data_IF_530098196256
#
_entry.id   IF_530098196256
#
_cell.length_a   1.000
_cell.length_b   1.000
_cell.length_c   1.000
_cell.angle_alpha   90.00
_cell.angle_beta   90.00
_cell.angle_gamma   90.00
#
_symmetry.space_group_name_H-M   'P 1'
#
loop_
_entity.id
_entity.type
_entity.pdbx_description
1 polymer ?
#
# COMPACT_ATOMS: atom_id res chain seq x y z
N UNK A 1 8.05 15.55 -2.64
CA UNK A 1 8.19 14.39 -1.30
C UNK A 1 8.18 13.18 -2.38
N UNK A 2 8.87 12.04 -1.90
CA UNK A 2 9.43 10.71 -2.03
C UNK A 2 8.77 10.43 -0.40
N UNK A 3 7.87 9.19 -1.04
CA UNK A 3 7.09 8.42 -0.19
C UNK A 3 8.03 6.95 -0.28
N UNK A 4 8.73 6.45 0.46
CA UNK A 4 9.57 5.20 0.53
C UNK A 4 11.03 5.61 -0.04
N UNK A 5 11.50 6.50 0.47
CA UNK A 5 12.99 7.24 0.12
C UNK A 5 13.97 6.44 -0.03
N UNK A 6 13.71 5.27 0.78
CA UNK A 6 14.94 3.76 1.08
C UNK A 6 16.43 4.59 1.40
N UNK A 7 17.23 4.41 0.58
CA UNK A 7 18.83 4.33 0.83
C UNK A 7 18.97 5.50 0.05
N UNK A 8 17.57 5.93 -0.56
CA UNK A 8 18.45 7.56 -0.96
C UNK A 8 18.76 7.66 -2.96
N UNK A 9 17.82 7.18 -3.18
CA UNK A 9 18.51 7.16 -5.06
C UNK A 9 17.54 8.10 -5.26
N UNK A 10 16.07 7.97 -5.35
CA UNK A 10 15.07 8.81 -5.81
C UNK A 10 15.59 10.30 -5.12
N UNK A 11 15.94 10.02 -4.19
CA UNK A 11 16.05 11.85 -3.66
C UNK A 11 17.08 12.10 -3.99
N UNK A 12 18.58 11.47 -4.25
CA UNK A 12 19.84 11.67 -5.66
C UNK A 12 19.45 12.39 -6.75
N UNK A 13 18.29 11.41 -7.12
CA UNK A 13 17.82 11.38 -9.05
C UNK A 13 17.34 13.11 -9.18
N UNK A 14 16.39 13.62 -8.04
CA UNK A 14 15.56 14.70 -7.98
C UNK A 14 16.37 15.85 -7.50
N UNK A 15 17.85 15.78 -7.01
CA UNK A 15 18.34 16.68 -6.85
C UNK A 15 19.15 16.99 -7.48
N UNK A 16 19.42 16.54 -8.71
CA UNK A 16 19.85 16.35 -9.44
C UNK A 16 19.02 17.12 -10.85
N UNK A 17 17.80 17.13 -11.16
CA UNK A 17 16.87 17.61 -11.73
C UNK A 17 16.47 18.62 -11.36
N UNK A 18 17.52 19.16 -10.25
CA UNK A 18 17.33 20.79 -9.51
C UNK A 18 16.05 20.87 -8.63
N UNK A 19 15.63 20.04 -7.60
CA UNK A 19 14.10 19.96 -6.98
C UNK A 19 14.71 20.85 -5.47
N UNK A 20 14.12 21.55 -5.43
CA UNK A 20 14.47 22.98 -4.31
C UNK A 20 14.33 22.40 -2.82
N UNK A 21 12.84 22.03 -2.64
CA UNK A 21 12.84 21.22 -1.18
C UNK A 21 12.64 19.88 -1.64
N UNK A 22 12.83 18.82 -0.70
CA UNK A 22 12.56 17.31 -0.63
C UNK A 22 12.09 17.39 0.60
N UNK A 23 10.67 16.61 0.95
CA UNK A 23 10.35 16.07 1.99
C UNK A 23 10.89 14.72 1.50
N UNK A 24 11.46 13.73 2.34
CA UNK A 24 12.02 12.16 2.01
C UNK A 24 10.97 11.17 3.20
N UNK A 25 10.28 10.60 2.72
CA UNK A 25 9.57 9.73 4.00
C UNK A 25 9.64 8.26 4.36
N UNK A 26 10.72 7.62 4.56
CA UNK A 26 11.16 6.31 4.62
C UNK A 26 10.89 5.96 6.33
N UNK A 27 9.90 4.67 6.03
CA UNK A 27 9.12 4.30 7.24
C UNK A 27 10.35 3.70 8.14
N UNK A 28 11.57 3.07 7.72
CA UNK A 28 12.73 2.25 8.01
C UNK A 28 13.87 3.05 8.74
N UNK A 29 14.17 3.14 9.59
CA UNK A 29 15.29 3.94 10.23
C UNK A 29 16.34 3.12 9.85
N UNK A 30 16.56 1.44 9.89
CA UNK A 30 17.68 0.90 9.39
C UNK A 30 17.78 1.26 8.08
N UNK A 31 17.26 1.53 7.26
CA UNK A 31 17.49 1.38 5.77
C UNK A 31 17.92 2.47 5.29
N UNK A 32 17.30 3.96 5.90
CA UNK A 32 17.38 5.16 5.75
C UNK A 32 18.85 5.72 6.83
N UNK A 33 19.40 4.94 7.54
CA UNK A 33 20.63 4.80 8.39
C UNK A 33 21.77 4.65 7.29
N UNK A 34 21.43 3.48 6.99
CA UNK A 34 22.18 2.78 5.44
C UNK A 34 22.29 3.52 4.20
N UNK A 35 21.22 4.28 3.49
CA UNK A 35 21.47 5.23 2.87
C UNK A 35 22.68 6.47 3.27
N UNK A 36 22.24 7.58 4.75
CA UNK A 36 22.62 7.96 5.26
C UNK A 36 24.44 7.83 5.10
N UNK A 37 24.93 6.64 5.71
CA UNK A 37 26.06 6.13 5.97
C UNK A 37 26.78 5.59 4.66
N UNK A 38 26.27 4.60 3.62
CA UNK A 38 26.83 4.31 2.82
C UNK A 38 26.32 4.62 1.52
N UNK A 39 25.44 5.39 1.03
CA UNK A 39 24.79 5.79 -0.49
C UNK A 39 26.77 6.69 -0.71
N UNK A 40 26.72 6.40 -1.64
CA UNK A 40 28.11 7.12 -2.16
C UNK A 40 27.63 8.18 -2.70
N UNK A 41 26.47 8.81 -3.19
CA UNK A 41 26.03 10.31 -3.82
C UNK A 41 25.63 11.08 -2.29
N UNK A 42 25.94 10.69 -1.18
CA UNK A 42 25.18 11.06 0.15
C UNK A 42 23.63 12.71 -0.11
N UNK A 43 22.98 11.67 -0.64
CA UNK A 43 21.77 12.69 -1.12
C UNK A 43 20.65 12.96 0.67
N UNK A 44 21.09 12.60 1.43
CA UNK A 44 20.67 12.84 3.06
C UNK A 44 21.35 13.70 3.44
N UNK A 45 22.80 14.32 2.96
CA UNK A 45 23.20 15.10 3.28
C UNK A 45 22.96 16.35 2.78
N UNK A 46 22.16 16.80 1.60
CA UNK A 46 21.60 17.87 0.97
C UNK A 46 20.75 18.66 2.15
N UNK A 47 21.23 20.03 2.19
CA UNK A 47 19.94 20.93 2.60
C UNK A 47 18.71 21.30 2.58
N UNK A 48 18.48 20.55 0.92
CA UNK A 48 17.44 20.81 0.47
C UNK A 48 16.78 19.42 0.89
N UNK A 49 17.15 18.71 1.54
CA UNK A 49 16.41 17.26 2.25
C UNK A 49 16.17 17.14 3.24
N UNK A 50 14.95 17.21 3.39
CA UNK A 50 13.96 17.06 5.14
C UNK A 50 14.00 15.52 4.93
N UNK A 51 14.30 14.84 6.00
CA UNK A 51 13.87 13.39 6.07
C UNK A 51 12.63 13.24 7.30
N UNK A 52 12.06 12.50 7.07
CA UNK A 52 10.94 11.77 7.93
C UNK A 52 10.84 10.07 7.79
N UNK A 53 11.13 10.21 9.50
CA UNK A 53 11.02 8.68 9.77
C UNK A 53 9.37 8.11 10.27
N UNK A 54 8.93 8.14 9.45
CA UNK A 54 7.00 7.53 9.24
C UNK A 54 6.69 6.66 8.37
N UNK A 55 5.45 6.11 8.78
CA UNK A 55 4.86 5.78 8.04
C UNK A 55 4.17 6.52 6.64
N UNK A 56 4.53 5.88 5.12
CA UNK A 56 3.77 7.24 4.12
C UNK A 56 2.30 8.02 4.38
N UNK A 57 1.48 6.93 5.04
CA UNK A 57 0.21 7.51 5.20
C UNK A 57 -0.41 7.87 6.01
N UNK A 58 0.72 8.14 7.35
CA UNK A 58 0.30 8.45 8.12
C UNK A 58 1.10 10.06 8.03
N UNK A 59 2.18 10.05 7.03
CA UNK A 59 2.75 10.71 7.13
C UNK A 59 2.05 12.09 6.05
N UNK A 60 1.13 11.25 5.43
CA UNK A 60 0.36 12.46 4.49
C UNK A 60 -1.24 12.66 5.19
N UNK A 61 -1.77 12.14 6.31
CA UNK A 61 -2.24 12.51 7.24
C UNK A 61 -2.43 13.81 7.87
N UNK A 62 -0.54 14.07 8.43
CA UNK A 62 -0.31 15.13 9.30
C UNK A 62 0.00 16.27 8.46
N UNK A 63 0.45 16.04 7.33
CA UNK A 63 0.85 16.82 6.39
C UNK A 63 0.17 17.98 5.99
N UNK A 64 0.24 19.14 5.87
CA UNK A 64 -0.42 20.07 4.88
C UNK A 64 0.06 20.87 4.05
N UNK A 65 1.26 20.38 3.56
CA UNK A 65 2.20 20.96 2.48
C UNK A 65 1.34 20.36 1.26
N UNK A 66 1.88 21.20 0.18
CA UNK A 66 1.39 20.72 -1.41
C UNK A 66 2.63 20.73 -1.83
N UNK A 67 2.75 19.73 -3.22
CA UNK A 67 4.02 19.41 -3.92
C UNK A 67 3.47 19.06 -5.24
N UNK A 68 4.69 20.04 -6.27
CA UNK A 68 4.40 19.85 -7.40
C UNK A 68 5.17 18.22 -7.74
N UNK A 69 6.09 17.61 -7.28
CA UNK A 69 5.75 16.40 -7.51
C UNK A 69 5.90 15.17 -6.79
N UNK A 70 5.31 13.91 -6.36
CA UNK A 70 5.20 13.52 -5.45
C UNK A 70 5.47 11.41 -5.64
N UNK A 71 6.26 11.04 -5.47
CA UNK A 71 6.81 10.03 -5.56
C UNK A 71 6.51 8.76 -5.06
N UNK A 72 6.06 7.52 -5.12
CA UNK A 72 6.06 6.64 -4.43
C UNK A 72 6.95 5.48 -5.19
N UNK A 73 8.02 5.62 -4.37
CA UNK A 73 8.76 4.61 -4.01
C UNK A 73 8.76 3.26 -4.08
N UNK A 74 8.20 2.37 -4.30
CA UNK A 74 7.20 1.05 -4.03
C UNK A 74 7.31 0.52 -2.39
N UNK A 75 6.76 0.75 -1.71
CA UNK A 75 6.11 0.55 -0.48
C UNK A 75 5.67 -0.50 -0.38
N UNK A 76 6.31 -1.83 -0.97
CA UNK A 76 6.17 -3.32 -0.67
C UNK A 76 6.91 -3.61 0.46
N UNK A 77 6.96 -3.79 1.78
CA UNK A 77 8.21 -4.70 2.44
C UNK A 77 7.81 -6.08 2.26
N UNK A 78 8.32 -6.77 1.05
CA UNK A 78 8.23 -8.84 1.48
C UNK A 78 9.35 -8.98 2.27
N UNK A 79 10.16 -8.04 3.17
CA UNK A 79 10.92 -8.91 3.96
C UNK A 79 9.97 -8.53 5.08
N UNK A 80 9.14 -8.03 5.48
CA UNK A 80 8.61 -8.64 6.73
C UNK A 80 6.57 -8.89 6.66
N UNK A 81 6.45 -10.04 6.72
CA UNK A 81 5.37 -10.06 7.67
C UNK A 81 5.61 -9.70 9.15
N UNK A 82 5.62 -8.51 9.59
CA UNK A 82 5.25 -8.18 10.89
C UNK A 82 4.69 -9.23 11.76
N UNK A 83 5.55 -9.36 12.57
CA UNK A 83 5.65 -10.77 13.02
C UNK A 83 4.43 -10.39 14.41
N UNK A 84 4.49 -9.46 14.66
CA UNK A 84 3.50 -8.85 15.70
C UNK A 84 1.98 -8.39 15.05
N UNK A 85 2.10 -8.45 13.82
CA UNK A 85 1.05 -7.46 14.10
C UNK A 85 0.15 -8.02 12.02
N UNK A 86 -1.33 -8.66 12.35
CA UNK A 86 -1.97 -9.24 11.05
C UNK A 86 -1.94 -7.99 10.23
N UNK A 87 -1.42 -7.15 10.43
CA UNK A 87 -1.94 -5.85 9.63
C UNK A 87 -1.02 -5.39 8.70
N UNK A 88 -0.81 -5.78 7.21
CA UNK A 88 -0.48 -5.44 6.06
C UNK A 88 -0.64 -4.27 5.67
N UNK A 89 0.33 -3.26 6.53
CA UNK A 89 0.16 -1.70 6.43
C UNK A 89 0.78 -0.96 4.82
N UNK A 90 1.85 -2.11 4.44
CA UNK A 90 2.17 -1.85 3.15
C UNK A 90 1.12 -2.58 2.37
N UNK A 91 -0.03 -2.99 2.16
CA UNK A 91 -1.04 -2.95 0.97
C UNK A 91 -2.29 -1.27 1.22
N UNK A 92 -2.02 -0.90 2.32
CA UNK A 92 -3.09 0.39 2.49
C UNK A 92 -2.88 1.52 1.98
N UNK A 93 -1.30 1.63 1.61
CA UNK A 93 -0.62 2.79 0.62
C UNK A 93 -1.29 2.71 -0.82
N UNK A 94 -1.74 1.48 -1.14
CA UNK A 94 -2.08 0.85 -2.53
C UNK A 94 -3.83 1.33 -2.26
N UNK A 95 -4.23 1.69 -1.69
CA UNK A 95 -5.90 1.85 -1.45
C UNK A 95 -6.32 3.17 -2.13
N UNK A 96 -7.78 3.05 -2.78
CA UNK A 96 -8.43 4.58 -3.27
C UNK A 96 -7.90 5.38 -2.52
N UNK A 97 -8.21 5.35 -1.22
CA UNK A 97 -8.24 6.51 0.42
C UNK A 97 -6.88 6.67 0.27
N UNK A 98 -5.90 6.13 0.10
CA UNK A 98 -4.60 6.43 -0.20
C UNK A 98 -4.00 7.07 -0.96
N UNK A 99 -4.56 7.31 -2.18
CA UNK A 99 -4.22 7.83 -3.46
C UNK A 99 -5.04 8.51 -3.44
N UNK A 100 -6.22 8.70 -2.98
CA UNK A 100 -7.31 10.24 -3.01
C UNK A 100 -6.56 11.28 -2.11
N UNK A 101 -5.88 10.78 -1.02
CA UNK A 101 -4.77 11.69 0.40
C UNK A 101 -3.26 12.34 -1.05
N UNK A 102 -2.92 11.09 -1.57
CA UNK A 102 -1.86 11.48 -2.44
C UNK A 102 -1.74 12.78 -3.37
N UNK A 103 -3.55 12.58 -3.93
CA UNK A 103 -3.94 14.19 -4.63
C UNK A 103 -3.88 15.35 -4.45
N UNK A 104 -4.84 14.82 -2.99
CA UNK A 104 -5.22 15.74 -1.98
C UNK A 104 -3.83 16.71 -1.70
N UNK A 105 -2.79 16.11 -2.14
CA UNK A 105 -1.19 16.71 -1.91
C UNK A 105 -0.28 17.20 -2.73
N UNK A 106 -1.11 17.20 -4.21
CA UNK A 106 -0.53 17.82 -4.95
C UNK A 106 -1.42 18.96 -5.10
N UNK A 107 0.17 19.72 -5.86
CA UNK A 107 -0.79 21.39 -6.42
C UNK A 107 -1.87 21.27 -7.63
N UNK A 108 -2.23 22.16 -7.93
CA UNK A 108 -2.95 21.58 -9.31
C UNK A 108 -2.38 21.43 -10.66
N UNK A 109 -1.01 21.50 -10.48
CA UNK A 109 0.17 21.21 -11.80
C UNK A 109 0.70 20.24 -11.53
N UNK A 110 0.55 19.83 -10.35
CA UNK A 110 1.61 18.50 -9.92
C UNK A 110 1.34 17.32 -10.20
N UNK A 111 2.33 16.56 -10.27
CA UNK A 111 2.27 14.68 -10.55
C UNK A 111 2.50 13.88 -9.91
N UNK A 112 2.12 12.50 -9.94
CA UNK A 112 2.35 11.58 -9.31
C UNK A 112 3.42 10.60 -9.96
N UNK A 113 4.48 10.24 -9.13
CA UNK A 113 5.39 9.20 -10.02
C UNK A 113 5.13 7.75 -9.14
N UNK A 114 4.70 6.70 -9.56
CA UNK A 114 4.28 5.60 -8.68
C UNK A 114 5.61 4.43 -9.64
N UNK A 115 5.98 3.61 -9.27
CA UNK A 115 7.20 2.49 -9.99
C UNK A 115 7.25 1.44 -8.66
N UNK A 116 6.63 0.10 -9.70
CA UNK A 116 6.19 -1.15 -8.80
C UNK A 116 6.60 -2.00 -9.46
N UNK A 117 6.88 -3.34 -8.84
CA UNK A 117 7.61 -4.66 -9.41
C UNK A 117 6.20 -5.63 -9.03
N UNK A 118 6.36 -6.11 -10.20
CA UNK A 118 5.10 -7.21 -10.04
C UNK A 118 4.94 -8.65 -11.25
N UNK A 119 5.16 -9.56 -11.25
CA UNK A 119 4.77 -10.40 -12.32
C UNK A 119 3.28 -10.77 -12.56
N UNK A 120 2.61 -10.00 -11.72
CA UNK A 120 0.92 -10.55 -11.98
C UNK A 120 0.77 -8.95 -12.82
N UNK A 121 -0.20 -9.21 -13.98
CA UNK A 121 -0.17 -8.24 -14.65
C UNK A 121 -1.78 -7.43 -14.43
N UNK A 122 -2.35 -7.82 -13.14
CA UNK A 122 -3.41 -7.00 -12.68
C UNK A 122 -3.51 -6.34 -11.84
N UNK A 123 -2.01 -5.83 -10.94
CA UNK A 123 -1.64 -4.84 -10.56
C UNK A 123 -1.49 -3.82 -10.79
N UNK A 124 -0.21 -3.46 -12.17
CA UNK A 124 -0.49 -2.29 -13.00
C UNK A 124 -2.05 -2.35 -13.14
N UNK A 125 -2.87 -3.02 -13.75
CA UNK A 125 -4.17 -1.91 -14.27
C UNK A 125 -5.10 -1.92 -12.84
N UNK A 126 -5.01 -2.42 -11.48
CA UNK A 126 -5.66 -2.05 -10.41
C UNK A 126 -5.12 -0.63 -10.17
N UNK A 127 -3.61 0.05 -10.54
CA UNK A 127 -2.70 0.91 -9.89
C UNK A 127 -3.32 2.17 -10.86
N UNK A 128 -4.04 1.83 -12.22
CA UNK A 128 -3.59 2.58 -13.26
C UNK A 128 -5.41 2.95 -13.24
N UNK A 129 -6.01 1.85 -12.62
CA UNK A 129 -7.92 2.39 -12.67
C UNK A 129 -7.85 3.28 -11.42
N UNK A 130 -7.13 2.72 -10.11
CA UNK A 130 -7.67 4.27 -9.14
C UNK A 130 -6.78 5.56 -9.95
N UNK A 131 -5.62 5.62 -10.54
CA UNK A 131 -5.14 7.07 -10.94
C UNK A 131 -6.22 7.37 -11.99
N UNK A 132 -6.58 6.50 -12.80
CA UNK A 132 -8.12 7.13 -13.56
C UNK A 132 -8.92 8.08 -12.90
N UNK A 133 -9.80 7.11 -11.80
CA UNK A 133 -11.23 7.19 -11.17
C UNK A 133 -10.46 8.18 -10.10
N UNK A 134 -9.59 8.98 -9.84
CA UNK A 134 -8.85 9.93 -9.29
C UNK A 134 -8.70 11.28 -9.57
N UNK A 135 -7.77 10.91 -11.18
CA UNK A 135 -6.92 12.14 -11.11
C UNK A 135 -8.38 12.41 -12.64
N UNK A 136 -9.39 11.77 -13.17
CA UNK A 136 -10.01 11.68 -14.21
C UNK A 136 -9.33 11.34 -15.48
N UNK A 137 -7.84 11.52 -15.59
CA UNK A 137 -7.11 10.69 -16.55
C UNK A 137 -6.48 9.33 -16.74
N UNK A 138 -5.97 9.52 -18.03
CA UNK A 138 -5.49 8.07 -18.17
C UNK A 138 -4.05 8.18 -17.47
N UNK A 139 -3.53 7.79 -16.95
CA UNK A 139 -2.27 7.67 -16.28
C UNK A 139 -1.08 7.00 -18.01
N UNK A 140 -0.16 7.98 -17.68
CA UNK A 140 1.25 7.32 -18.27
C UNK A 140 2.14 6.49 -17.90
N UNK A 141 2.04 5.17 -18.94
CA UNK A 141 2.60 4.07 -18.13
C UNK A 141 4.13 3.42 -18.85
N UNK A 142 4.86 3.35 -18.02
CA UNK A 142 6.31 3.04 -18.85
C UNK A 142 6.32 1.35 -18.25
N UNK A 143 6.41 0.02 -18.91
CA UNK A 143 6.91 -0.88 -18.69
C UNK A 143 8.15 -1.70 -19.50
N UNK A 144 9.20 -1.81 -17.83
CA UNK A 144 10.30 -2.69 -18.63
C UNK A 144 10.01 -4.13 -18.87
N UNK A 145 10.47 -4.26 -20.03
CA UNK A 145 10.26 -5.88 -20.34
C UNK A 145 11.27 -6.28 -19.84
N UNK A 146 12.95 -6.10 -19.99
CA UNK A 146 14.03 -6.60 -19.35
C UNK A 146 14.43 -6.93 -18.35
N UNK A 147 13.58 -6.20 -17.37
CA UNK A 147 14.36 -5.63 -16.10
C UNK A 147 12.89 -6.63 -15.57
N UNK A 148 13.47 -7.45 -14.68
CA UNK A 148 12.94 -8.20 -13.78
C UNK A 148 12.11 -7.32 -12.21
N UNK A 149 13.03 -6.40 -12.46
CA UNK A 149 12.87 -5.50 -10.75
C UNK A 149 11.98 -4.05 -11.85
N UNK A 150 11.42 -3.48 -10.53
CA UNK A 150 10.50 -2.24 -10.86
C UNK A 150 10.11 -2.02 -12.37
N UNK A 151 9.19 -3.41 -12.81
CA UNK A 151 9.03 -3.34 -13.98
C UNK A 151 7.97 -2.56 -14.61
N UNK A 152 7.43 -1.26 -13.86
CA UNK A 152 6.57 -0.67 -14.57
C UNK A 152 6.29 0.64 -13.53
N UNK A 153 6.22 1.67 -14.25
CA UNK A 153 6.23 3.25 -14.03
C UNK A 153 4.81 3.34 -14.54
N UNK A 154 4.06 4.38 -13.31
CA UNK A 154 2.36 5.05 -13.94
C UNK A 154 2.88 6.52 -13.22
N UNK A 155 2.61 7.37 -14.60
CA UNK A 155 2.50 9.02 -13.96
C UNK A 155 1.52 9.31 -14.36
N UNK A 156 0.74 10.05 -13.06
CA UNK A 156 -0.50 10.91 -13.33
C UNK A 156 -0.75 12.36 -12.84
N UNK A 157 -1.26 12.94 -13.06
CA UNK A 157 -1.68 14.64 -13.05
C UNK A 157 -1.81 15.57 -14.28
N UNK A 158 -1.93 17.02 -13.83
CA UNK A 158 -2.42 17.75 -15.27
C UNK A 158 -0.59 17.94 -16.43
N UNK A 159 -0.01 17.61 -16.09
CA UNK A 159 1.15 17.75 -16.64
C UNK A 159 1.63 16.90 -17.24
N UNK A 160 1.01 15.47 -16.91
CA UNK A 160 1.69 14.18 -17.41
C UNK A 160 0.53 13.56 -18.42
N UNK A 161 -0.21 14.62 -19.04
CA UNK A 161 -0.84 14.47 -20.49
C UNK A 161 -0.16 14.96 -21.56
N UNK A 162 0.99 15.34 -21.75
CA UNK A 162 2.03 15.76 -22.96
C UNK A 162 2.83 14.69 -23.84
N UNK A 163 2.94 13.32 -23.41
CA UNK A 163 3.31 12.48 -24.01
C UNK A 163 2.77 11.12 -24.68
N UNK A 164 3.01 10.47 -25.77
CA UNK A 164 2.58 9.74 -26.73
C UNK A 164 2.66 8.48 -26.54
N UNK A 165 3.78 7.78 -25.93
CA UNK A 165 4.60 6.89 -26.46
C UNK A 165 3.86 5.79 -25.65
N UNK A 166 3.10 5.75 -24.48
CA UNK A 166 2.94 4.59 -23.25
C UNK A 166 1.41 4.42 -23.12
N UNK A 167 0.56 4.61 -23.98
CA UNK A 167 -0.76 4.07 -24.46
C UNK A 167 -0.98 2.85 -24.64
N UNK A 168 -0.05 1.88 -25.40
CA UNK A 168 0.45 1.07 -25.97
C UNK A 168 0.14 -0.41 -24.98
N UNK A 169 0.57 -0.09 -23.88
CA UNK A 169 0.77 -1.21 -22.47
C UNK A 169 -1.49 -1.46 -22.23
N UNK A 170 -1.99 -0.10 -22.60
CA UNK A 170 -2.90 -0.34 -22.54
C UNK A 170 -4.06 0.14 -23.28
N UNK A 171 -3.73 0.16 -24.54
CA UNK A 171 -4.59 0.20 -25.47
C UNK A 171 -6.07 -0.53 -25.85
N UNK A 172 -5.88 -1.46 -24.58
CA UNK A 172 -7.60 -2.07 -24.83
C UNK A 172 -8.28 -1.25 -23.39
N UNK A 173 -7.71 -0.32 -22.45
CA UNK A 173 -8.37 0.61 -21.91
C UNK A 173 -8.77 1.60 -22.21
N UNK A 174 -9.61 1.56 -23.41
CA UNK A 174 -10.24 2.19 -24.19
C UNK A 174 -11.36 2.23 -23.97
N UNK A 175 -11.91 3.81 -22.86
CA UNK A 175 -13.40 4.27 -22.83
C UNK A 175 -14.51 3.20 -22.66
N UNK A 176 -14.41 2.01 -22.32
CA UNK A 176 -15.40 1.01 -22.37
C UNK A 176 -15.65 0.83 -20.80
N UNK A 177 -16.39 2.03 -19.87
CA UNK A 177 -16.04 2.18 -18.84
C UNK A 177 -16.78 0.98 -17.63
N UNK A 178 -17.69 0.17 -18.14
CA UNK A 178 -17.85 -1.00 -18.37
C UNK A 178 -16.91 -2.01 -18.14
N UNK A 179 -16.01 -2.36 -18.79
CA UNK A 179 -14.91 -2.98 -19.49
C UNK A 179 -14.33 -3.08 -17.82
N UNK A 180 -13.86 -2.20 -17.62
CA UNK A 180 -12.52 -1.30 -17.11
C UNK A 180 -12.94 -2.00 -15.14
N UNK A 181 -14.46 -1.73 -14.96
CA UNK A 181 -15.38 -1.75 -13.97
C UNK A 181 -15.02 -3.23 -13.21
N UNK A 182 -15.66 -4.22 -14.42
CA UNK A 182 -16.16 -5.74 -14.15
C UNK A 182 -14.50 -6.55 -14.31
N UNK A 183 -13.47 -6.07 -14.99
CA UNK A 183 -12.06 -6.72 -15.06
C UNK A 183 -11.11 -6.24 -13.94
N UNK A 184 -11.29 -5.62 -12.96
CA UNK A 184 -10.44 -4.93 -12.02
C UNK A 184 -11.08 -4.15 -10.81
N UNK A 185 -11.38 -4.85 -9.80
CA UNK A 185 -11.61 -4.31 -7.87
C UNK A 185 -10.27 -3.54 -7.51
N UNK A 186 -10.68 -1.99 -7.74
CA UNK A 186 -9.11 -1.24 -6.72
C UNK A 186 -9.30 -1.93 -5.39
N UNK A 187 -8.40 -1.63 -4.46
CA UNK A 187 -8.33 -2.07 -3.38
C UNK A 187 -8.76 -0.64 -2.65
N UNK A 188 -9.54 -0.81 -1.56
CA UNK A 188 -10.18 0.08 -0.81
C UNK A 188 -9.61 -0.10 0.54
N UNK A 189 -9.79 0.70 1.77
CA UNK A 189 -9.50 0.44 2.88
C UNK A 189 -10.20 -0.57 3.84
N UNK A 190 -11.38 -1.00 3.24
CA UNK A 190 -12.28 -2.20 3.59
C UNK A 190 -11.75 -3.25 3.21
N UNK A 191 -11.17 -3.26 2.03
CA UNK A 191 -10.46 -4.39 0.77
C UNK A 191 -9.32 -3.97 0.55
N UNK A 192 -8.09 -4.48 1.10
CA UNK A 192 -7.09 -3.07 1.40
C UNK A 192 -5.98 -4.60 0.58
N UNK A 193 -6.68 -5.31 -0.66
CA UNK A 193 -5.86 -6.73 -0.91
C UNK A 193 -5.24 -6.54 -2.66
N UNK A 194 -4.13 -5.30 -2.73
CA UNK A 194 -3.53 -5.36 -3.94
C UNK A 194 -3.06 -6.32 -5.05
N UNK A 195 -2.88 -7.68 -4.28
CA UNK A 195 -2.66 -8.80 -4.50
C UNK A 195 -3.52 -9.65 -4.75
N UNK A 196 -4.61 -9.50 -4.47
CA UNK A 196 -6.03 -10.32 -4.24
C UNK A 196 -6.28 -10.61 -5.80
N UNK A 197 -6.76 -10.97 -7.00
CA UNK A 197 -7.43 -11.00 -7.62
C UNK A 197 -9.00 -10.50 -7.49
N UNK A 198 -9.53 -10.56 -7.12
CA UNK A 198 -10.72 -10.23 -6.51
C UNK A 198 -11.15 -10.52 -5.10
N UNK A 199 -12.06 -9.79 -4.51
CA UNK A 199 -12.81 -9.54 -3.27
C UNK A 199 -12.95 -10.86 -2.45
N UNK A 200 -12.22 -12.15 -2.44
CA UNK A 200 -12.32 -13.40 -1.73
C UNK A 200 -11.47 -13.78 -0.70
N UNK A 201 -11.82 -14.72 -0.06
CA UNK A 201 -10.81 -15.42 1.22
C UNK A 201 -10.40 -16.62 0.82
N UNK A 202 -9.06 -16.59 0.05
CA UNK A 202 -8.55 -17.80 -0.29
C UNK A 202 -8.85 -19.25 -0.12
N UNK A 203 -9.23 -20.19 -0.81
CA UNK A 203 -9.70 -21.57 -0.19
C UNK A 203 -8.44 -22.49 1.10
N UNK A 204 -7.13 -21.95 0.39
CA UNK A 204 -5.91 -22.31 1.56
C UNK A 204 -6.54 -21.94 3.15
N UNK A 205 -7.12 -20.54 3.44
CA UNK A 205 -7.36 -19.79 4.31
C UNK A 205 -8.54 -20.59 5.00
N UNK A 206 -9.44 -20.56 4.40
CA UNK A 206 -10.44 -21.74 4.59
C UNK A 206 -10.27 -22.81 5.34
N UNK A 207 -9.81 -23.47 4.54
CA UNK A 207 -9.10 -24.91 4.67
C UNK A 207 -8.18 -24.87 6.41
N UNK A 208 -7.61 -24.40 6.36
CA UNK A 208 -6.40 -23.84 7.40
C UNK A 208 -6.96 -23.31 8.48
N UNK A 209 -8.46 -22.82 7.73
CA UNK A 209 -9.32 -21.96 9.53
C UNK A 209 -10.10 -23.38 9.49
N UNK A 210 -10.59 -24.01 8.41
CA UNK A 210 -11.12 -25.10 9.41
C UNK A 210 -10.68 -26.07 10.37
N UNK A 211 -9.40 -26.28 9.51
CA UNK A 211 -9.08 -27.20 10.24
C UNK A 211 -8.61 -26.95 11.85
N UNK A 212 -7.95 -25.74 12.26
CA UNK A 212 -7.76 -25.26 13.33
C UNK A 212 -9.15 -25.25 14.36
N UNK A 213 -9.95 -25.07 13.67
CA UNK A 213 -11.74 -24.74 14.53
C UNK A 213 -12.01 -26.12 14.83
N UNK A 214 -11.59 -27.04 13.82
CA UNK A 214 -12.23 -28.97 14.01
C UNK A 214 -11.18 -29.22 14.90
N UNK A 215 -9.78 -29.40 15.14
CA UNK A 215 -8.97 -29.26 16.56
C UNK A 215 -9.66 -28.48 17.26
N UNK A 216 -9.59 -27.40 17.44
CA UNK A 216 -10.45 -26.52 18.78
C UNK A 216 -11.41 -26.98 19.27
N UNK A 217 -12.34 -27.22 18.65
CA UNK A 217 -13.85 -28.08 18.68
C UNK A 217 -13.35 -29.54 19.61
N UNK A 218 -12.46 -30.08 19.06
CA UNK A 218 -12.08 -31.97 19.63
C UNK A 218 -11.01 -31.23 20.85
N UNK A 219 -10.45 -30.60 21.06
CA UNK A 219 -9.62 -30.28 22.26
C UNK A 219 -10.68 -29.52 23.79
N UNK A 220 -11.72 -29.09 23.03
CA UNK A 220 -12.53 -28.46 24.24
C UNK A 220 -13.50 -29.10 24.38
N UNK A 221 -13.77 -29.99 23.82
CA UNK A 221 -14.58 -31.36 23.69
C UNK A 221 -14.05 -32.42 24.79
N UNK A 222 -12.63 -32.36 24.62
CA UNK A 222 -11.99 -33.31 25.71
C UNK A 222 -11.13 -32.73 27.19
N UNK A 223 -11.24 -31.48 26.89
CA UNK A 223 -11.07 -30.52 27.85
C UNK A 223 -12.30 -29.81 28.75
N UNK A 224 -13.21 -29.73 28.79
CA UNK A 224 -14.40 -28.89 28.86
C UNK A 224 -15.16 -29.91 29.92
N UNK A 225 -15.08 -31.82 29.94
CA UNK A 225 -15.89 -32.51 30.12
C UNK A 225 -17.35 -32.61 29.72
N UNK A 226 -18.14 -33.66 30.02
CA UNK A 226 -19.31 -34.23 29.31
C UNK A 226 -20.44 -33.31 30.26
N UNK A 227 -20.29 -32.66 31.26
CA UNK A 227 -21.32 -32.04 32.03
C UNK A 227 -21.55 -30.68 31.18
N UNK A 228 -20.14 -29.89 31.10
CA UNK A 228 -20.07 -28.85 30.50
C UNK A 228 -20.15 -28.64 28.86
N UNK A 229 -20.44 -29.34 27.92
CA UNK A 229 -20.62 -29.55 26.92
C UNK A 229 -22.38 -29.80 26.71
N UNK A 230 -23.04 -30.19 27.55
CA UNK A 230 -24.31 -30.01 27.58
C UNK A 230 -25.27 -29.01 28.16
N UNK A 231 -24.85 -28.17 28.70
CA UNK A 231 -25.24 -26.69 29.53
C UNK A 231 -24.07 -25.74 29.14
N UNK A 232 -23.89 -25.24 27.96
CA UNK A 232 -22.43 -24.21 27.58
C UNK A 232 -23.35 -23.19 27.62
N UNK A 233 -22.49 -22.22 28.55
CA UNK A 233 -22.50 -20.90 29.02
C UNK A 233 -22.57 -19.36 27.56
N UNK A 234 -23.96 -19.76 26.68
CA UNK A 234 -23.71 -19.05 25.48
C UNK A 234 -23.38 -17.44 25.97
N UNK A 235 -23.53 -16.70 27.30
CA UNK A 235 -23.30 -15.67 27.51
C UNK A 235 -21.93 -15.13 27.39
N UNK A 236 -21.28 -15.92 28.35
CA UNK A 236 -19.89 -16.38 28.20
C UNK A 236 -18.90 -15.99 26.90
N UNK A 237 -19.90 -16.96 26.46
CA UNK A 237 -18.88 -17.74 24.47
C UNK A 237 -19.26 -15.97 23.56
N UNK A 238 -20.50 -15.53 23.40
CA UNK A 238 -20.76 -14.91 22.79
C UNK A 238 -19.99 -13.30 23.45
N UNK A 239 -20.12 -13.30 24.75
CA UNK A 239 -19.16 -11.98 25.16
C UNK A 239 -17.34 -12.01 24.69
N UNK A 240 -16.93 -13.06 24.92
CA UNK A 240 -15.97 -13.47 24.17
C UNK A 240 -15.58 -13.30 23.20
N UNK A 241 -16.09 -14.11 22.22
CA UNK A 241 -16.21 -13.36 20.76
C UNK A 241 -16.62 -12.12 20.15
N UNK A 242 -17.30 -11.06 20.78
CA UNK A 242 -17.68 -9.89 20.54
C UNK A 242 -16.24 -9.28 21.25
N UNK A 243 -15.76 -9.56 21.85
CA UNK A 243 -14.52 -8.89 22.70
C UNK A 243 -13.48 -8.94 21.86
N UNK A 244 -13.29 -10.36 21.37
CA UNK A 244 -12.50 -10.71 20.07
C UNK A 244 -12.34 -10.09 18.95
N UNK A 245 -13.52 -9.62 18.60
CA UNK A 245 -14.13 -9.14 17.42
C UNK A 245 -13.64 -7.89 17.07
N UNK A 246 -14.20 -6.90 18.64
CA UNK A 246 -13.93 -5.93 18.70
C UNK A 246 -12.40 -5.03 18.93
N UNK A 247 -11.66 -6.13 19.53
CA UNK A 247 -10.08 -5.90 19.50
C UNK A 247 -9.39 -6.21 18.18
N UNK A 248 -9.19 -6.75 17.29
CA UNK A 248 -9.14 -7.13 16.19
C UNK A 248 -9.15 -5.80 15.65
N UNK A 249 -10.46 -5.44 15.31
CA UNK A 249 -10.57 -4.31 14.38
C UNK A 249 -10.70 -3.05 14.82
N UNK A 250 -10.28 -2.89 16.21
CA UNK A 250 -9.67 -1.66 16.96
C UNK A 250 -8.24 -1.64 16.68
N UNK A 251 -7.28 -3.03 17.15
CA UNK A 251 -6.47 -2.00 16.23
C UNK A 251 -5.93 -2.96 15.48
N UNK A 252 -6.46 -2.80 14.15
CA UNK A 252 -6.70 -2.16 12.92
C UNK A 252 -7.25 -0.88 12.60
N UNK A 253 -8.15 -0.24 12.80
CA UNK A 253 -8.16 0.95 13.06
C UNK A 253 -6.96 2.04 13.86
N UNK A 254 -6.80 1.85 14.72
CA UNK A 254 -5.49 2.34 15.72
C UNK A 254 -4.29 2.57 14.81
N UNK A 255 -3.89 1.39 14.32
CA UNK A 255 -2.79 1.56 13.31
C UNK A 255 -3.00 1.77 12.37
N UNK A 256 -3.80 2.18 11.42
CA UNK A 256 -4.26 2.98 10.26
C UNK A 256 -4.20 4.34 10.90
N UNK A 257 -4.91 4.60 11.77
CA UNK A 257 -4.63 5.84 12.49
C UNK A 257 -3.59 6.53 12.57
N UNK A 258 -2.71 5.89 13.56
CA UNK A 258 -1.57 6.74 13.82
C UNK A 258 -0.04 5.97 13.30
N UNK A 259 -0.28 5.41 12.54
CA UNK A 259 0.77 4.89 11.78
C UNK A 259 1.49 3.89 12.52
N UNK A 260 1.13 2.73 12.50
CA UNK A 260 2.01 1.54 13.41
C UNK A 260 3.63 1.59 12.89
N UNK A 261 4.28 2.27 12.71
CA UNK A 261 5.75 2.45 12.90
C UNK A 261 6.54 1.63 14.00
N UNK A 262 7.11 0.73 13.65
CA UNK A 262 7.60 -0.60 14.05
C UNK A 262 8.03 -0.37 15.75
#
# INVERSE_FOLDING_TARGET
>A
MILGAGSGNDVHLVLEQGAKNIDAVEIDRAIWKLGKELNYQKPYDDPRVQVYIDDARAFLKKTKKKYDVIILGTLDSQTLLSGMSSIRLDNYIYTSEAFRSVREHLKPEGIIILYHMSMNTDIPLKLSKILMDIFGVHPLIHFEKEHRHFNFTLVAGSKAEDINDFRYFFAELKSNDQIIADLVTPPTDDWPYLYLDRPEIPTHYLQAGGFIFLISVVLIIFAAGRKNIKNPDWTLFLLGASFLLLETKSVTEMSLLLGSTW
#
